data_IF_336394746213
#
_entry.id   IF_336394746213
#
_cell.length_a   1.000
_cell.length_b   1.000
_cell.length_c   1.000
_cell.angle_alpha   90.00
_cell.angle_beta   90.00
_cell.angle_gamma   90.00
#
_symmetry.space_group_name_H-M   'P 1'
#
loop_
_entity.id
_entity.type
_entity.pdbx_description
1 polymer ?
#
# COMPACT_ATOMS: atom_id res chain seq x y z
N UNK A 1 21.33 25.84 -18.73
CA UNK A 1 20.97 26.71 -17.15
C UNK A 1 19.23 25.86 -16.64
N UNK A 2 19.11 24.95 -16.10
CA UNK A 2 18.07 24.19 -15.63
C UNK A 2 17.95 25.35 -14.07
N UNK A 3 16.80 26.29 -14.71
CA UNK A 3 15.88 26.60 -13.87
C UNK A 3 15.65 25.95 -12.66
N UNK A 4 16.43 25.50 -11.37
CA UNK A 4 15.66 25.34 -9.99
C UNK A 4 14.49 26.08 -9.68
N UNK A 5 13.39 24.95 -10.72
CA UNK A 5 12.09 25.59 -9.92
C UNK A 5 11.70 24.82 -8.79
N UNK A 6 12.09 25.51 -7.41
CA UNK A 6 11.09 25.15 -6.52
C UNK A 6 10.20 24.19 -5.95
N UNK A 7 9.89 22.35 -5.99
CA UNK A 7 8.80 22.21 -5.68
C UNK A 7 7.99 23.00 -5.16
N UNK A 8 6.78 23.67 -6.46
CA UNK A 8 5.47 23.72 -5.76
C UNK A 8 4.76 23.12 -5.05
N UNK A 9 4.06 23.40 -3.73
CA UNK A 9 3.28 22.47 -3.50
C UNK A 9 1.65 22.37 -3.29
N UNK A 10 1.28 20.87 -3.42
CA UNK A 10 0.01 20.65 -4.40
C UNK A 10 -0.05 21.26 -5.72
N UNK A 11 1.64 20.95 -6.60
CA UNK A 11 1.54 21.20 -7.59
C UNK A 11 0.41 20.22 -8.07
N UNK A 12 0.37 18.76 -8.02
CA UNK A 12 -0.60 17.70 -8.90
C UNK A 12 -2.05 17.96 -9.17
N UNK A 13 -2.55 18.52 -8.40
CA UNK A 13 -3.92 19.09 -7.61
C UNK A 13 -4.27 20.36 -9.10
N UNK A 14 -3.18 21.13 -9.83
CA UNK A 14 -3.68 22.12 -10.89
C UNK A 14 -3.89 21.09 -12.08
N UNK A 15 -3.81 19.90 -12.23
CA UNK A 15 -4.33 19.21 -12.78
C UNK A 15 -5.81 17.95 -12.90
N UNK A 16 -7.06 18.53 -13.47
CA UNK A 16 -8.18 18.53 -12.96
C UNK A 16 -8.37 16.79 -13.42
N UNK A 17 -7.64 16.38 -14.30
CA UNK A 17 -8.29 14.84 -14.50
C UNK A 17 -7.33 14.11 -12.99
N UNK A 18 -6.39 14.92 -12.34
CA UNK A 18 -5.74 14.29 -11.33
C UNK A 18 -6.31 14.42 -10.11
N UNK A 19 -6.94 15.66 -10.33
CA UNK A 19 -8.04 15.79 -8.98
C UNK A 19 -9.50 15.09 -9.34
N UNK A 20 -9.95 14.58 -10.30
CA UNK A 20 -11.11 13.88 -10.20
C UNK A 20 -10.93 12.39 -9.86
N UNK A 21 -9.44 11.93 -10.41
CA UNK A 21 -9.11 10.76 -10.11
C UNK A 21 -8.36 10.58 -8.56
N UNK A 22 -8.15 11.26 -8.07
CA UNK A 22 -7.94 11.36 -6.43
C UNK A 22 -9.18 10.92 -5.50
N UNK A 23 -10.06 12.03 -5.86
CA UNK A 23 -11.62 11.85 -5.47
C UNK A 23 -12.04 10.42 -5.25
N UNK A 24 -12.22 9.99 -6.63
CA UNK A 24 -12.96 8.48 -7.06
C UNK A 24 -12.03 7.67 -6.68
N UNK A 25 -10.64 8.06 -6.50
CA UNK A 25 -9.61 6.83 -6.11
C UNK A 25 -9.93 6.57 -4.53
N UNK A 26 -9.95 7.71 -3.72
CA UNK A 26 -10.29 7.68 -2.73
C UNK A 26 -11.45 7.39 -2.29
N UNK A 27 -12.64 7.29 -2.67
CA UNK A 27 -13.48 6.43 -2.58
C UNK A 27 -13.65 5.07 -2.60
N UNK A 28 -12.94 4.35 -4.05
CA UNK A 28 -12.61 3.30 -4.29
C UNK A 28 -11.56 2.72 -3.31
N UNK A 29 -11.03 3.21 -2.68
CA UNK A 29 -10.11 2.51 -1.85
C UNK A 29 -10.96 2.63 -0.30
N UNK A 30 -12.05 3.68 0.06
CA UNK A 30 -12.89 3.59 1.15
C UNK A 30 -13.58 2.24 1.00
N UNK A 31 -14.40 2.03 -0.39
CA UNK A 31 -14.84 0.83 -0.71
C UNK A 31 -14.04 -0.44 -0.60
N UNK A 32 -12.95 -0.33 -0.59
CA UNK A 32 -12.24 -1.60 -0.66
C UNK A 32 -12.01 -1.81 1.19
N UNK A 33 -12.07 -0.90 2.08
CA UNK A 33 -11.83 -1.06 3.25
C UNK A 33 -12.93 -1.71 3.86
N UNK A 34 -14.01 -0.88 3.51
CA UNK A 34 -15.68 -1.22 3.93
C UNK A 34 -16.18 -2.50 3.76
N UNK A 35 -15.69 -3.64 2.54
CA UNK A 35 -15.76 -4.69 2.56
C UNK A 35 -15.25 -5.23 3.56
N UNK A 36 -13.57 -4.97 4.06
CA UNK A 36 -12.92 -5.79 4.63
C UNK A 36 -13.59 -5.88 6.11
N UNK A 37 -13.98 -5.02 6.54
CA UNK A 37 -14.92 -4.46 7.73
C UNK A 37 -15.73 -5.52 8.00
N UNK A 38 -16.80 -5.46 7.15
CA UNK A 38 -17.84 -6.23 6.97
C UNK A 38 -17.90 -7.82 6.79
N UNK A 39 -16.89 -8.30 5.27
CA UNK A 39 -16.36 -9.68 5.61
C UNK A 39 -15.87 -10.34 6.72
N UNK A 40 -15.06 -9.46 7.40
CA UNK A 40 -14.08 -9.98 8.38
C UNK A 40 -15.09 -10.19 9.44
N UNK A 41 -15.48 -9.30 9.71
CA UNK A 41 -16.87 -9.25 11.12
C UNK A 41 -17.53 -10.54 10.81
N UNK A 42 -18.56 -10.71 10.04
CA UNK A 42 -19.36 -11.64 9.38
C UNK A 42 -18.53 -12.89 9.42
N UNK A 43 -17.41 -13.65 8.59
CA UNK A 43 -16.66 -14.44 8.89
C UNK A 43 -16.27 -14.99 10.03
N UNK A 44 -15.85 -13.64 10.92
CA UNK A 44 -15.81 -14.17 12.12
C UNK A 44 -16.98 -14.61 13.67
N UNK A 45 -18.04 -13.69 13.34
CA UNK A 45 -19.29 -14.23 13.95
C UNK A 45 -19.80 -15.61 13.44
N UNK A 46 -19.50 -15.69 12.41
CA UNK A 46 -20.35 -17.14 11.63
C UNK A 46 -19.71 -18.32 12.03
N UNK A 47 -18.45 -17.94 12.07
CA UNK A 47 -16.92 -19.58 12.06
C UNK A 47 -16.32 -19.60 13.13
N UNK A 48 -16.27 -17.98 13.79
CA UNK A 48 -15.69 -18.08 14.87
C UNK A 48 -13.91 -19.28 15.03
N UNK A 49 -13.49 -19.17 13.52
CA UNK A 49 -12.11 -19.39 13.42
C UNK A 49 -11.12 -18.77 13.13
N UNK A 50 -9.95 -18.61 14.14
CA UNK A 50 -8.96 -18.51 14.34
C UNK A 50 -7.80 -18.49 12.67
N UNK A 51 -8.29 -19.84 12.46
CA UNK A 51 -7.95 -20.28 11.12
C UNK A 51 -8.08 -19.48 9.79
N UNK A 52 -9.33 -19.38 9.93
CA UNK A 52 -9.91 -18.37 8.67
C UNK A 52 -9.71 -17.38 8.54
N UNK A 53 -9.28 -16.44 9.63
CA UNK A 53 -8.97 -15.24 9.90
C UNK A 53 -7.25 -15.24 9.48
N UNK A 54 -6.46 -16.56 9.81
CA UNK A 54 -5.06 -16.41 9.26
C UNK A 54 -5.17 -16.26 7.40
N UNK A 55 -6.05 -17.64 6.92
CA UNK A 55 -6.26 -17.65 5.78
C UNK A 55 -6.73 -16.61 4.53
N UNK A 56 -7.78 -15.84 5.65
CA UNK A 56 -8.17 -14.57 4.91
C UNK A 56 -7.04 -13.53 4.51
N UNK A 57 -5.78 -12.88 5.30
CA UNK A 57 -4.98 -12.31 5.62
C UNK A 57 -4.12 -13.17 4.21
N UNK A 58 -3.82 -14.35 4.22
CA UNK A 58 -2.88 -15.15 3.68
C UNK A 58 -3.40 -14.81 2.15
N UNK A 59 -4.61 -14.78 1.72
CA UNK A 59 -5.64 -15.09 0.65
C UNK A 59 -5.24 -13.97 0.05
N UNK A 60 -5.40 -12.78 0.78
CA UNK A 60 -5.40 -11.35 0.18
C UNK A 60 -4.47 -11.20 0.02
N UNK A 61 -3.08 -11.26 0.73
CA UNK A 61 -1.54 -10.82 0.12
C UNK A 61 -1.09 -11.25 -0.61
N UNK A 62 -1.46 -12.98 -0.74
CA UNK A 62 -0.47 -13.75 -1.40
C UNK A 62 -0.17 -13.34 -2.72
N UNK A 63 -1.57 -13.22 -3.42
CA UNK A 63 -1.41 -12.39 -5.00
C UNK A 63 -0.66 -11.69 -5.35
N UNK A 64 -0.36 -10.81 -4.67
CA UNK A 64 0.79 -9.47 -4.34
C UNK A 64 2.29 -9.82 -4.75
N UNK A 65 2.28 -11.05 -4.08
CA UNK A 65 3.49 -11.78 -3.83
C UNK A 65 4.09 -12.45 -5.27
N UNK A 66 2.95 -12.99 -5.89
CA UNK A 66 3.13 -14.29 -7.26
C UNK A 66 2.57 -13.11 -8.49
N UNK A 67 2.29 -12.34 -8.49
CA UNK A 67 1.48 -11.68 -9.72
C UNK A 67 1.91 -10.44 -9.75
N UNK A 68 2.58 -9.59 -8.91
CA UNK A 68 2.81 -8.23 -8.90
C UNK A 68 3.68 -7.84 -10.07
N UNK A 69 4.88 -8.76 -10.46
CA UNK A 69 5.36 -8.20 -11.36
C UNK A 69 5.11 -8.53 -12.95
N UNK A 70 3.95 -9.44 -12.80
CA UNK A 70 3.01 -9.80 -14.21
C UNK A 70 2.43 -8.64 -14.06
N UNK A 71 1.35 -8.39 -13.48
CA UNK A 71 0.40 -7.37 -13.25
C UNK A 71 0.90 -5.82 -13.84
N UNK A 72 2.49 -5.70 -13.46
CA UNK A 72 3.18 -4.14 -13.69
C UNK A 72 3.41 -4.37 -15.32
N UNK A 73 4.07 -6.13 -15.84
CA UNK A 73 4.26 -5.87 -17.17
C UNK A 73 3.06 -5.94 -17.95
N UNK A 74 1.79 -6.19 -17.57
CA UNK A 74 0.42 -5.71 -18.02
C UNK A 74 0.16 -4.06 -18.03
N UNK A 75 0.17 -3.65 -16.97
CA UNK A 75 0.34 -1.64 -17.21
C UNK A 75 1.16 -1.59 -17.90
N UNK A 76 2.47 -2.14 -17.96
CA UNK A 76 3.38 -1.46 -19.69
C UNK A 76 2.92 -1.78 -21.07
N UNK A 77 2.24 -2.65 -21.12
CA UNK A 77 1.77 -2.95 -22.66
C UNK A 77 0.40 -3.01 -22.63
N UNK A 78 -0.85 -2.75 -21.58
CA UNK A 78 -2.41 -2.64 -22.06
C UNK A 78 -2.54 -0.72 -21.07
N UNK A 79 -4.11 -0.49 -21.77
CA UNK A 79 -4.16 0.82 -21.70
C UNK A 79 -4.56 0.85 -19.77
N UNK A 80 -3.86 1.58 -19.03
CA UNK A 80 -3.85 1.68 -17.72
C UNK A 80 -5.31 1.46 -16.91
N UNK A 81 -6.33 2.49 -18.00
CA UNK A 81 -7.97 2.95 -17.54
C UNK A 81 -8.55 1.15 -17.75
N UNK A 82 -8.14 0.31 -18.92
CA UNK A 82 -8.83 -0.92 -18.79
C UNK A 82 -8.16 -1.65 -17.64
N UNK A 83 -7.42 -1.67 -17.33
CA UNK A 83 -6.68 -2.43 -16.50
C UNK A 83 -7.16 -2.16 -15.04
N UNK A 84 -7.44 -0.86 -14.73
CA UNK A 84 -8.18 0.00 -13.48
C UNK A 84 -9.63 -0.47 -13.39
N UNK A 85 -10.59 -0.60 -14.74
CA UNK A 85 -11.65 -0.26 -14.84
C UNK A 85 -12.02 -1.92 -14.71
N UNK A 86 -10.96 -2.78 -15.03
CA UNK A 86 -11.29 -4.48 -14.77
C UNK A 86 -10.79 -4.80 -13.30
N UNK A 87 -9.83 -4.24 -12.38
CA UNK A 87 -9.96 -4.07 -11.48
C UNK A 87 -10.89 -3.70 -10.51
N UNK A 88 -11.29 -2.75 -10.81
CA UNK A 88 -12.89 -1.91 -10.20
C UNK A 88 -14.00 -3.03 -10.25
N UNK A 89 -14.33 -3.42 -11.58
CA UNK A 89 -15.60 -4.76 -11.87
C UNK A 89 -14.94 -5.82 -11.57
N UNK A 90 -14.15 -6.45 -10.87
CA UNK A 90 -13.52 -7.41 -9.61
C UNK A 90 -13.55 -7.44 -8.49
N UNK A 91 -13.42 -6.01 -7.60
CA UNK A 91 -13.91 -5.75 -6.47
C UNK A 91 -15.47 -5.68 -6.30
N UNK A 92 -16.33 -4.71 -7.30
CA UNK A 92 -17.71 -4.60 -7.35
C UNK A 92 -18.35 -5.88 -7.36
N UNK A 93 -17.44 -6.96 -8.14
CA UNK A 93 -18.14 -8.48 -8.04
C UNK A 93 -18.26 -9.43 -7.17
N UNK A 94 -16.93 -8.90 -6.65
CA UNK A 94 -16.80 -9.62 -5.29
C UNK A 94 -17.19 -9.17 -3.84
N UNK A 95 -17.80 -7.47 -3.93
CA UNK A 95 -18.54 -7.01 -2.92
C UNK A 95 -20.35 -7.40 -3.09
N UNK A 96 -20.16 -7.61 -4.45
CA UNK A 96 -21.69 -8.17 -4.51
C UNK A 96 -21.75 -9.97 -4.27
N UNK A 97 -21.14 -10.50 -4.40
CA UNK A 97 -20.76 -11.83 -4.26
C UNK A 97 -20.93 -11.77 -2.60
N UNK A 98 -19.92 -11.09 -1.87
CA UNK A 98 -20.26 -11.19 -0.50
C UNK A 98 -22.03 -11.08 -0.11
N UNK A 99 -22.21 -10.24 -1.12
CA UNK A 99 -23.45 -9.32 -0.19
C UNK A 99 -24.65 -10.71 -0.42
N UNK A 100 -24.70 -11.33 -1.85
CA UNK A 100 -25.83 -12.25 -2.58
C UNK A 100 -25.57 -13.10 -0.73
N UNK A 101 -24.54 -13.94 -0.75
CA UNK A 101 -24.00 -14.62 0.33
C UNK A 101 -24.79 -14.56 1.31
N UNK A 102 -24.22 -13.41 1.93
CA UNK A 102 -25.30 -12.62 3.25
C UNK A 102 -26.48 -12.68 3.59
N UNK A 103 -27.11 -12.25 1.90
CA UNK A 103 -28.65 -12.61 2.03
C UNK A 103 -28.96 -13.46 2.23
N UNK A 104 -28.64 -14.25 1.66
CA UNK A 104 -28.85 -16.06 1.78
C UNK A 104 -28.75 -16.75 2.66
N UNK A 105 -27.82 -16.23 3.54
CA UNK A 105 -27.38 -16.96 4.74
C UNK A 105 -26.84 -18.92 3.71
N UNK A 106 -26.21 -18.32 2.28
CA UNK A 106 -25.39 -19.01 1.46
C UNK A 106 -23.96 -19.74 1.81
N UNK A 107 -23.06 -18.29 3.14
CA UNK A 107 -22.14 -18.84 2.88
C UNK A 107 -21.54 -19.73 3.81
N UNK A 108 -20.24 -20.24 2.91
CA UNK A 108 -19.43 -21.58 3.14
C UNK A 108 -17.75 -20.60 3.49
N UNK A 109 -16.78 -21.70 4.34
CA UNK A 109 -15.41 -21.11 4.40
C UNK A 109 -14.84 -20.94 3.15
N UNK A 110 -14.90 -22.16 2.40
CA UNK A 110 -14.42 -21.69 0.86
C UNK A 110 -14.81 -20.31 -0.12
N UNK A 111 -16.02 -20.24 0.16
CA UNK A 111 -16.76 -18.63 -0.41
C UNK A 111 -15.64 -17.42 -0.23
N UNK A 112 -15.32 -17.45 0.95
CA UNK A 112 -14.35 -16.51 2.02
C UNK A 112 -12.89 -16.75 1.34
N UNK A 113 -12.04 -17.72 0.89
CA UNK A 113 -10.97 -17.90 0.40
C UNK A 113 -11.06 -17.97 -0.74
N UNK A 114 -12.08 -17.91 -2.18
CA UNK A 114 -12.07 -17.59 -2.84
C UNK A 114 -12.65 -16.18 -3.26
N UNK A 115 -13.39 -15.31 -2.92
CA UNK A 115 -13.61 -14.30 -2.98
C UNK A 115 -13.02 -13.27 -2.70
N UNK A 116 -12.01 -13.30 -1.43
CA UNK A 116 -10.97 -12.43 -0.93
C UNK A 116 -9.68 -13.06 -2.00
N UNK A 117 -9.49 -13.83 -2.56
CA UNK A 117 -8.31 -14.18 -3.58
C UNK A 117 -8.70 -13.60 -4.90
N UNK A 118 -9.79 -13.26 -4.91
CA UNK A 118 -10.34 -12.27 -6.41
C UNK A 118 -10.18 -11.43 -6.12
N UNK A 119 -10.48 -10.68 -4.93
CA UNK A 119 -10.30 -9.22 -4.15
C UNK A 119 -9.03 -9.09 -3.99
N UNK A 120 -7.70 -10.05 -3.85
CA UNK A 120 -6.32 -9.60 -4.01
C UNK A 120 -6.35 -9.68 -5.37
N UNK A 121 -6.09 -10.47 -5.96
CA UNK A 121 -6.47 -10.20 -7.65
C UNK A 121 -6.34 -9.31 -7.83
N UNK A 122 -7.51 -8.33 -8.04
CA UNK A 122 -7.93 -7.21 -8.22
C UNK A 122 -7.01 -5.83 -7.58
N UNK A 123 -6.34 -5.94 -6.73
CA UNK A 123 -5.87 -5.24 -5.97
C UNK A 123 -4.01 -5.03 -6.91
N UNK A 124 -3.89 -6.11 -7.21
CA UNK A 124 -2.56 -6.53 -7.90
C UNK A 124 -2.75 -5.75 -9.02
N UNK A 125 -3.89 -5.69 -9.58
CA UNK A 125 -4.76 -5.50 -11.33
C UNK A 125 -4.01 -3.69 -10.85
N UNK A 126 -4.95 -3.21 -9.80
CA UNK A 126 -4.66 -2.04 -9.66
C UNK A 126 -3.61 -0.98 -9.43
N UNK A 127 -2.85 -1.80 -8.30
CA UNK A 127 -1.96 -0.84 -8.10
C UNK A 127 -0.66 -0.50 -8.95
N UNK A 128 -0.37 -0.93 -9.69
CA UNK A 128 0.47 -0.83 -10.85
C UNK A 128 0.26 -0.18 -12.06
N UNK A 129 -0.88 -0.38 -12.18
CA UNK A 129 -1.98 0.29 -13.50
C UNK A 129 -2.22 1.90 -13.11
N UNK A 130 -3.14 1.97 -11.66
CA UNK A 130 -3.06 3.35 -11.26
C UNK A 130 -1.90 4.35 -10.73
N UNK A 131 -0.47 3.35 -10.54
CA UNK A 131 0.76 4.86 -10.39
C UNK A 131 1.36 4.83 -12.04
N UNK A 132 0.73 3.73 -13.10
CA UNK A 132 1.11 4.34 -14.37
C UNK A 132 0.17 5.44 -14.54
N UNK A 133 -1.31 5.21 -14.54
CA UNK A 133 -2.07 6.12 -14.74
C UNK A 133 -1.69 7.64 -14.08
N UNK A 134 -1.17 7.84 -12.82
CA UNK A 134 -0.90 9.32 -12.46
C UNK A 134 -0.03 9.64 -13.08
N UNK A 135 0.95 9.04 -13.44
CA UNK A 135 2.19 9.99 -13.96
C UNK A 135 1.96 10.37 -15.42
N UNK A 136 0.68 9.86 -16.58
CA UNK A 136 0.56 9.78 -17.70
C UNK A 136 -0.76 11.22 -17.42
N UNK A 137 -1.17 11.13 -16.35
CA UNK A 137 -2.08 12.53 -15.65
C UNK A 137 -1.23 13.57 -15.89
N UNK A 138 -0.35 13.43 -14.76
CA UNK A 138 0.44 14.59 -14.20
C UNK A 138 2.05 14.93 -15.01
N UNK A 139 2.37 14.18 -15.59
CA UNK A 139 4.05 13.59 -15.95
C UNK A 139 4.97 13.87 -14.94
N UNK A 140 5.97 13.75 -15.71
CA UNK A 140 6.87 13.50 -14.45
C UNK A 140 7.50 14.86 -13.63
N UNK A 141 7.07 15.80 -14.07
CA UNK A 141 7.63 17.06 -13.31
C UNK A 141 6.80 17.05 -12.03
N UNK A 142 5.74 16.64 -12.22
CA UNK A 142 4.77 16.19 -11.08
C UNK A 142 4.31 15.37 -10.20
N UNK A 143 5.23 14.46 -10.74
CA UNK A 143 5.22 13.07 -9.96
C UNK A 143 5.21 12.56 -8.84
N UNK A 144 6.21 13.46 -7.97
CA UNK A 144 6.46 13.19 -6.81
C UNK A 144 5.15 14.01 -5.62
N UNK A 145 4.70 14.75 -6.49
CA UNK A 145 3.05 15.51 -5.49
C UNK A 145 2.49 14.86 -5.87
N UNK A 146 1.60 14.50 -6.66
CA UNK A 146 1.21 13.30 -7.06
C UNK A 146 1.41 11.92 -5.86
N UNK A 147 2.39 11.43 -6.45
CA UNK A 147 2.13 10.41 -5.62
C UNK A 147 2.26 10.52 -3.67
N UNK A 148 2.68 11.54 -3.05
CA UNK A 148 2.32 12.03 -1.92
C UNK A 148 0.93 11.76 -1.79
N UNK A 149 0.09 12.86 -2.44
CA UNK A 149 -1.21 13.25 -2.37
C UNK A 149 -2.03 12.01 -2.50
N UNK A 150 -1.44 10.95 -3.72
CA UNK A 150 -2.36 9.64 -3.67
C UNK A 150 -1.98 8.66 -2.62
N UNK A 151 -0.90 8.61 -2.04
CA UNK A 151 -0.72 8.12 -0.58
C UNK A 151 -1.75 8.51 0.37
N UNK A 152 -1.59 9.77 0.63
CA UNK A 152 -2.38 10.55 1.68
C UNK A 152 -4.25 10.21 1.21
N UNK A 153 -4.48 10.10 0.10
CA UNK A 153 -5.65 9.88 -0.54
C UNK A 153 -6.26 8.45 0.01
N UNK A 154 -5.36 7.52 -0.23
CA UNK A 154 -5.33 6.02 0.29
C UNK A 154 -5.39 5.81 1.58
N UNK A 155 -4.56 6.53 2.73
CA UNK A 155 -4.77 6.66 3.85
C UNK A 155 -6.04 7.10 4.22
N UNK A 156 -6.53 8.21 3.44
CA UNK A 156 -7.87 8.73 4.37
C UNK A 156 -9.03 7.82 3.78
N UNK A 157 -9.02 6.71 2.86
CA UNK A 157 -9.91 6.01 2.34
C UNK A 157 -10.06 4.91 3.38
N UNK A 158 -8.75 4.13 3.37
CA UNK A 158 -8.83 3.42 4.86
C UNK A 158 -9.00 3.92 6.33
N UNK A 159 -8.59 5.11 6.47
CA UNK A 159 -9.25 5.25 7.84
C UNK A 159 -11.09 5.52 7.94
N UNK A 160 -11.69 6.16 6.75
CA UNK A 160 -12.98 6.20 6.59
C UNK A 160 -13.49 5.08 6.55
N UNK A 161 -12.93 4.13 5.75
CA UNK A 161 -13.60 2.79 5.41
C UNK A 161 -14.35 1.92 6.85
N UNK A 162 -13.50 1.86 7.93
CA UNK A 162 -14.37 1.18 9.27
C UNK A 162 -15.68 2.27 9.55
N UNK A 163 -15.32 3.29 9.85
CA UNK A 163 -16.42 4.56 10.12
C UNK A 163 -17.65 4.00 9.51
N UNK A 164 -17.44 3.91 7.84
CA UNK A 164 -18.46 3.91 6.98
C UNK A 164 -19.20 2.69 7.26
N UNK A 165 -18.36 1.55 6.71
CA UNK A 165 -18.32 0.31 6.85
C UNK A 165 -18.72 -0.39 8.00
N UNK A 166 -18.71 0.32 9.53
CA UNK A 166 -19.51 0.09 10.51
C UNK A 166 -20.94 0.71 11.17
N UNK A 167 -21.29 1.82 10.66
CA UNK A 167 -22.18 2.60 9.95
C UNK A 167 -23.16 1.95 9.22
N UNK A 168 -22.79 1.19 7.98
CA UNK A 168 -23.46 0.60 6.83
C UNK A 168 -23.91 -0.94 7.72
N UNK A 169 -23.24 -1.23 8.24
CA UNK A 169 -23.58 -2.85 9.02
C UNK A 169 -24.67 -2.70 9.91
N UNK A 170 -24.46 -1.34 10.74
CA UNK A 170 -25.78 -1.41 11.50
C UNK A 170 -26.58 -0.80 11.30
N UNK A 171 -26.65 0.06 10.00
CA UNK A 171 -27.99 0.51 9.46
C UNK A 171 -28.65 -0.15 8.74
N UNK A 172 -27.62 -1.10 8.09
CA UNK A 172 -28.50 -1.95 7.01
C UNK A 172 -28.46 -3.14 6.88
N UNK A 173 -27.31 -3.74 7.78
CA UNK A 173 -27.03 -5.20 8.28
C UNK A 173 -26.02 -5.30 6.63
N UNK A 174 -25.01 -6.54 6.88
CA UNK A 174 -24.19 -6.94 6.04
C UNK A 174 -24.11 -7.13 4.64
N UNK A 175 -25.20 -7.64 4.30
CA UNK A 175 -25.83 -8.13 2.74
C UNK A 175 -26.02 -6.75 1.81
N UNK A 176 -26.85 -5.81 2.73
CA UNK A 176 -27.41 -4.27 2.15
C UNK A 176 -26.50 -3.73 2.16
N UNK A 177 -25.41 -3.70 3.25
CA UNK A 177 -24.56 -2.54 3.33
C UNK A 177 -23.41 -2.81 2.10
N UNK A 178 -23.03 -4.02 1.60
CA UNK A 178 -22.20 -4.62 0.29
C UNK A 178 -22.84 -4.23 -0.31
N UNK A 179 -24.44 -4.64 -0.60
CA UNK A 179 -24.47 -3.84 -2.31
C UNK A 179 -24.25 -2.21 -2.09
N UNK A 180 -24.97 -1.55 -1.44
CA UNK A 180 -24.71 -0.03 -0.99
C UNK A 180 -22.85 0.44 -1.29
N UNK A 181 -21.60 -0.61 -1.09
CA UNK A 181 -20.52 -0.20 -0.77
C UNK A 181 -20.23 -0.94 -2.88
N UNK A 182 -20.97 -1.75 -3.34
CA UNK A 182 -20.58 -1.54 -4.98
C UNK A 182 -21.11 -0.41 -5.42
N UNK A 183 -21.94 0.86 -5.25
CA UNK A 183 -21.89 1.90 -6.05
C UNK A 183 -21.26 2.45 -5.75
N UNK A 184 -19.98 2.82 -4.54
CA UNK A 184 -18.64 3.51 -4.16
C UNK A 184 -17.56 3.61 -4.99
N UNK A 185 -17.79 2.52 -5.62
CA UNK A 185 -16.90 2.15 -6.77
C UNK A 185 -17.29 2.81 -8.03
N UNK A 186 -18.64 2.81 -8.51
CA UNK A 186 -18.83 3.44 -9.61
C UNK A 186 -18.12 5.03 -10.26
N UNK A 187 -18.76 6.01 -9.55
CA UNK A 187 -17.64 7.04 -10.10
C UNK A 187 -16.29 6.95 -10.26
N UNK A 188 -15.44 6.14 -9.72
CA UNK A 188 -14.26 5.81 -10.45
C UNK A 188 -13.90 5.12 -11.89
N UNK A 189 -15.02 3.96 -12.28
CA UNK A 189 -15.16 3.61 -13.54
C UNK A 189 -16.09 4.05 -14.08
N UNK A 190 -16.94 5.65 -13.60
CA UNK A 190 -17.67 5.90 -14.78
C UNK A 190 -16.38 7.37 -15.62
N UNK A 191 -15.43 7.81 -14.67
CA UNK A 191 -14.28 8.74 -14.39
C UNK A 191 -13.53 7.52 -15.64
N UNK A 192 -13.56 7.05 -15.50
CA UNK A 192 -12.11 5.84 -16.47
C UNK A 192 -12.97 5.80 -17.81
N UNK A 193 -14.36 5.70 -17.74
CA UNK A 193 -14.64 5.77 -19.40
C UNK A 193 -14.25 6.67 -19.73
N UNK A 194 -14.48 8.13 -19.47
CA UNK A 194 -15.06 9.42 -20.10
C UNK A 194 -13.66 9.99 -20.15
N UNK A 195 -12.16 9.32 -19.61
CA UNK A 195 -10.95 10.00 -19.53
C UNK A 195 -10.38 9.48 -20.99
N UNK A 196 -9.46 10.40 -21.47
CA UNK A 196 -8.84 10.48 -22.38
C UNK A 196 -7.20 10.03 -22.15
N UNK A 197 -7.07 10.09 -20.99
CA UNK A 197 -5.97 9.56 -20.49
C UNK A 197 -5.46 7.85 -20.86
N UNK A 198 -4.22 7.20 -21.08
CA UNK A 198 -3.79 6.06 -21.57
C UNK A 198 -3.65 6.13 -23.16
N UNK A 199 -4.38 6.80 -24.18
CA UNK A 199 -4.52 6.49 -25.26
C UNK A 199 -3.36 6.98 -26.37
N UNK A 200 -2.84 8.01 -25.81
CA UNK A 200 -1.35 8.44 -26.03
C UNK A 200 -0.20 7.19 -26.36
N UNK A 201 0.00 6.56 -25.20
CA UNK A 201 0.73 5.53 -25.09
C UNK A 201 0.72 3.86 -25.85
N UNK A 202 -0.44 3.90 -26.37
CA UNK A 202 -0.74 3.11 -27.37
C UNK A 202 -0.25 3.12 -28.86
N UNK A 203 -0.06 4.58 -28.68
CA UNK A 203 0.35 4.55 -30.21
C UNK A 203 1.89 4.64 -30.69
N UNK A 204 2.41 5.09 -29.46
CA UNK A 204 3.71 4.92 -29.38
C UNK A 204 4.81 3.35 -28.81
N UNK A 205 3.91 2.73 -28.85
CA UNK A 205 4.66 1.53 -27.79
C UNK A 205 3.97 0.22 -28.77
N UNK A 206 3.50 0.39 -30.28
CA UNK A 206 3.84 -0.75 -30.76
C UNK A 206 4.78 -1.91 -31.15
N UNK A 207 6.24 -1.67 -30.24
CA UNK A 207 7.36 -2.35 -31.06
C UNK A 207 7.41 -3.24 -30.45
N UNK A 208 7.78 -2.94 -28.61
CA UNK A 208 8.46 -3.96 -27.79
C UNK A 208 7.96 -4.64 -26.84
N UNK A 209 6.95 -5.64 -27.32
CA UNK A 209 6.33 -5.92 -25.74
C UNK A 209 6.52 -7.55 -25.95
N UNK A 210 7.84 -8.01 -25.49
CA UNK A 210 8.21 -9.35 -25.35
C UNK A 210 7.79 -9.98 -23.94
N UNK A 211 7.36 -11.10 -23.87
CA UNK A 211 5.98 -11.92 -22.68
C UNK A 211 6.73 -11.85 -21.60
N UNK A 212 5.76 -11.57 -20.24
CA UNK A 212 6.05 -11.52 -19.01
C UNK A 212 6.93 -13.30 -18.34
N UNK A 213 7.70 -13.98 -18.70
CA UNK A 213 8.17 -14.79 -18.21
C UNK A 213 8.87 -14.73 -16.96
N UNK A 214 8.83 -15.68 -16.46
CA UNK A 214 10.20 -15.86 -14.48
C UNK A 214 11.46 -15.15 -15.18
N UNK A 215 11.83 -15.91 -16.10
CA UNK A 215 12.68 -15.30 -17.13
C UNK A 215 13.00 -13.91 -16.99
N UNK A 216 11.87 -13.53 -17.11
CA UNK A 216 12.03 -11.85 -17.87
C UNK A 216 12.19 -10.89 -16.55
N UNK A 217 11.72 -11.66 -15.44
CA UNK A 217 11.87 -11.00 -13.75
C UNK A 217 13.42 -10.98 -13.79
N UNK A 218 13.73 -11.97 -13.74
CA UNK A 218 15.48 -12.18 -13.86
C UNK A 218 15.97 -11.20 -14.30
N UNK A 219 16.00 -11.18 -15.19
CA UNK A 219 16.16 -9.95 -16.65
C UNK A 219 16.21 -8.30 -16.21
N UNK A 220 14.44 -8.42 -15.23
CA UNK A 220 14.95 -6.99 -14.81
C UNK A 220 15.51 -6.76 -13.63
N UNK A 221 15.30 -7.57 -12.19
CA UNK A 221 16.24 -7.31 -11.35
C UNK A 221 17.69 -7.09 -12.27
N UNK A 222 18.06 -7.68 -12.93
CA UNK A 222 19.04 -7.73 -13.52
C UNK A 222 19.94 -6.53 -14.12
N UNK A 223 18.84 -5.75 -15.15
CA UNK A 223 18.69 -4.43 -15.15
C UNK A 223 18.42 -3.30 -14.49
N UNK A 224 17.66 -3.12 -13.44
CA UNK A 224 17.90 -2.47 -12.61
C UNK A 224 19.06 -2.93 -11.36
N UNK A 225 19.27 -4.06 -11.01
CA UNK A 225 20.54 -4.05 -10.23
C UNK A 225 22.03 -2.71 -10.17
N UNK A 226 22.01 -2.46 -10.95
CA UNK A 226 22.91 -1.51 -11.26
C UNK A 226 22.77 -0.05 -10.75
N UNK A 227 21.38 0.36 -10.55
CA UNK A 227 20.85 1.68 -10.22
C UNK A 227 20.27 1.25 -8.51
N UNK A 228 21.11 1.79 -7.76
CA UNK A 228 21.52 1.75 -6.42
C UNK A 228 19.98 2.54 -5.81
N UNK A 229 19.59 3.54 -6.54
CA UNK A 229 18.13 4.16 -6.01
C UNK A 229 17.19 3.09 -5.73
N UNK A 230 16.71 2.56 -7.13
CA UNK A 230 15.82 1.41 -7.04
C UNK A 230 16.10 0.57 -6.38
N UNK A 231 17.33 -0.14 -6.45
CA UNK A 231 17.25 -1.60 -5.26
C UNK A 231 17.40 -1.15 -3.66
N UNK A 232 18.03 0.28 -3.52
CA UNK A 232 17.74 0.50 -2.69
C UNK A 232 16.35 0.77 -1.67
N UNK A 233 15.43 1.43 -2.62
CA UNK A 233 14.19 1.70 -1.88
C UNK A 233 13.03 0.28 -1.99
N UNK A 234 13.22 -0.43 -3.29
CA UNK A 234 12.75 -1.61 -3.29
C UNK A 234 13.17 -2.84 -2.01
N UNK A 235 14.53 -2.61 -1.70
CA UNK A 235 14.40 -3.66 -0.60
C UNK A 235 14.48 -2.68 0.93
N UNK A 236 14.34 -1.62 0.81
CA UNK A 236 13.77 -0.40 2.11
C UNK A 236 12.47 -1.27 2.28
N UNK A 237 11.68 -0.60 1.13
CA UNK A 237 10.05 -1.29 1.37
C UNK A 237 9.77 -2.69 1.75
N UNK A 238 10.63 -3.80 1.19
CA UNK A 238 10.71 -5.15 1.39
C UNK A 238 10.85 -5.58 2.82
N UNK A 239 11.69 -4.95 3.30
CA UNK A 239 12.41 -5.47 4.55
C UNK A 239 11.88 -5.21 5.83
N UNK A 240 11.37 -4.04 5.77
CA UNK A 240 10.31 -3.03 6.32
C UNK A 240 8.65 -4.15 6.20
N UNK A 241 8.64 -4.52 5.33
CA UNK A 241 7.02 -5.31 5.16
C UNK A 241 7.22 -6.50 5.39
N UNK A 242 8.48 -7.38 5.50
CA UNK A 242 8.76 -8.44 6.12
C UNK A 242 8.62 -8.61 7.47
N UNK A 243 9.57 -7.62 8.04
CA UNK A 243 9.32 -7.88 9.20
C UNK A 243 8.30 -7.33 10.27
N UNK A 244 7.81 -6.17 10.06
CA UNK A 244 6.72 -5.57 11.01
C UNK A 244 5.46 -5.14 10.02
N UNK A 245 5.31 -5.14 8.79
CA UNK A 245 4.63 -4.48 7.54
C UNK A 245 3.54 -4.33 8.36
N UNK A 246 2.12 -4.33 8.25
CA UNK A 246 1.04 -4.34 9.19
C UNK A 246 0.53 -5.38 10.51
N UNK A 247 1.76 -6.08 10.54
CA UNK A 247 1.23 -7.47 11.27
C UNK A 247 0.34 -6.56 12.86
N UNK A 248 1.51 -5.59 13.30
CA UNK A 248 0.85 -4.92 14.54
C UNK A 248 -0.54 -4.49 14.50
N UNK A 249 -1.20 -4.21 13.53
CA UNK A 249 -2.30 -3.72 13.00
C UNK A 249 -3.44 -4.72 13.51
N UNK A 250 -3.00 -6.00 12.82
CA UNK A 250 -3.53 -7.32 13.14
C UNK A 250 -4.02 -7.72 15.00
N UNK A 251 -2.63 -7.53 15.93
CA UNK A 251 -2.66 -7.42 16.94
C UNK A 251 -2.91 -6.21 17.86
N UNK A 252 -3.19 -5.60 17.07
CA UNK A 252 -3.80 -4.27 18.00
C UNK A 252 -4.87 -4.26 19.44
N UNK A 253 -5.64 -5.23 19.19
CA UNK A 253 -6.33 -5.84 20.46
C UNK A 253 -5.86 -6.18 21.53
N UNK A 254 -4.81 -6.72 21.25
CA UNK A 254 -4.23 -7.45 22.19
C UNK A 254 -3.60 -6.46 22.82
N UNK A 255 -2.61 -5.63 22.17
CA UNK A 255 -1.78 -4.74 22.90
C UNK A 255 -2.69 -3.57 23.82
N UNK A 256 -3.60 -3.31 22.90
CA UNK A 256 -5.05 -2.53 24.11
C UNK A 256 -5.41 -2.93 25.04
N UNK A 257 -5.38 -4.12 25.11
CA UNK A 257 -5.33 -4.83 26.48
C UNK A 257 -4.59 -4.97 27.35
N UNK A 258 -2.96 -5.83 26.94
CA UNK A 258 -2.20 -5.16 27.60
C UNK A 258 -1.86 -4.13 28.23
N UNK A 259 -2.13 -3.03 27.60
CA UNK A 259 -1.83 -1.42 28.49
C UNK A 259 -3.18 -1.33 29.51
N UNK A 260 -3.71 -2.25 29.60
CA UNK A 260 -4.53 -1.86 31.00
C UNK A 260 -6.00 -0.93 31.14
N UNK A 261 -6.49 -0.46 29.94
CA UNK A 261 -7.75 0.00 29.26
C UNK A 261 -8.86 -0.58 29.72
N UNK A 262 -9.66 0.17 30.66
CA UNK A 262 -10.98 -0.75 31.08
C UNK A 262 -11.91 -0.84 29.49
N UNK A 263 -12.01 0.32 28.31
CA UNK A 263 -12.71 0.09 27.32
C UNK A 263 -11.49 -0.24 26.13
N UNK A 264 -11.20 -1.71 25.61
CA UNK A 264 -10.52 -2.30 24.87
C UNK A 264 -10.84 -1.94 24.12
N UNK A 265 -12.28 -1.47 23.21
CA UNK A 265 -12.66 -1.38 21.56
C UNK A 265 -12.52 0.34 21.45
N UNK A 266 -12.28 1.05 22.42
CA UNK A 266 -12.57 2.35 22.21
C UNK A 266 -10.64 2.75 22.23
N UNK A 267 -9.73 1.76 22.90
CA UNK A 267 -8.67 2.00 22.93
C UNK A 267 -7.56 1.41 21.88
N UNK A 268 -8.19 0.37 21.66
CA UNK A 268 -7.80 -0.03 20.03
C UNK A 268 -8.02 0.86 18.76
N UNK A 269 -9.47 1.37 18.85
CA UNK A 269 -9.67 2.23 17.74
C UNK A 269 -8.62 3.81 17.90
N UNK A 270 -8.37 4.12 19.43
CA UNK A 270 -7.76 5.43 19.21
C UNK A 270 -6.18 4.99 18.98
N UNK A 271 -5.61 3.86 19.07
CA UNK A 271 -4.44 3.53 18.74
C UNK A 271 -4.41 3.19 16.93
N UNK A 272 -5.00 2.75 16.33
CA UNK A 272 -5.44 3.02 15.07
C UNK A 272 -5.30 4.33 14.35
N UNK A 273 -6.20 4.95 14.95
CA UNK A 273 -6.94 5.95 14.83
C UNK A 273 -5.47 7.40 14.89
N UNK A 274 -4.64 6.82 15.45
CA UNK A 274 -3.46 7.74 15.64
C UNK A 274 -2.94 7.52 14.50
N UNK A 275 -2.59 6.16 14.44
CA UNK A 275 -1.77 6.09 13.53
C UNK A 275 -2.01 6.33 12.02
N UNK A 276 -3.34 6.22 11.65
CA UNK A 276 -3.82 6.88 10.13
C UNK A 276 -3.86 8.33 10.26
N UNK A 277 -3.74 9.45 11.38
CA UNK A 277 -3.79 10.58 11.38
C UNK A 277 -2.49 10.93 12.16
N UNK A 278 -1.42 10.32 11.90
CA UNK A 278 -0.33 10.83 11.92
C UNK A 278 0.22 10.79 10.39
N UNK A 279 -0.09 9.29 9.75
CA UNK A 279 0.01 9.15 8.13
C UNK A 279 -1.15 10.57 7.23
N UNK A 280 -1.77 11.08 7.32
CA UNK A 280 -2.46 12.22 6.99
C UNK A 280 -1.58 13.51 7.34
N UNK A 281 -1.15 13.82 8.35
CA UNK A 281 -0.38 14.63 8.85
C UNK A 281 0.94 14.95 8.22
N UNK A 282 1.19 13.50 8.04
CA UNK A 282 2.55 13.58 7.14
C UNK A 282 3.00 13.88 5.62
N UNK A 283 1.54 13.29 4.87
CA UNK A 283 1.04 13.90 3.63
C UNK A 283 0.97 15.23 3.21
N UNK A 284 0.05 15.79 4.59
CA UNK A 284 -0.05 17.21 4.24
C UNK A 284 1.26 18.42 4.29
N UNK A 285 1.89 17.71 5.31
CA UNK A 285 3.32 18.55 5.67
C UNK A 285 4.20 18.47 4.57
N UNK A 286 5.01 16.84 4.43
CA UNK A 286 5.14 16.60 3.27
C UNK A 286 4.54 17.34 2.00
N UNK A 287 3.23 17.65 1.78
CA UNK A 287 3.20 18.22 0.40
C UNK A 287 3.42 19.56 0.65
N UNK A 288 2.75 19.92 1.92
CA UNK A 288 2.80 21.78 1.93
C UNK A 288 3.46 22.18 1.57
N UNK A 289 5.13 21.65 2.78
CA UNK A 289 6.25 22.14 2.51
C UNK A 289 7.72 21.37 1.67
N UNK A 290 7.17 20.78 0.54
CA UNK A 290 8.21 20.42 -0.15
C UNK A 290 9.84 19.62 0.65
N UNK A 291 9.45 19.47 2.09
CA UNK A 291 10.57 19.20 2.79
C UNK A 291 11.60 18.34 2.64
N UNK A 292 11.64 17.59 1.93
CA UNK A 292 12.35 16.72 1.86
C UNK A 292 12.91 16.07 0.00
N UNK A 293 14.42 16.06 0.41
CA UNK A 293 14.67 15.89 -1.59
C UNK A 293 14.67 14.77 -1.67
N UNK A 294 13.96 14.24 -3.46
CA UNK A 294 14.05 13.23 -3.84
C UNK A 294 15.27 12.44 -3.67
N UNK A 295 15.89 11.95 -2.33
CA UNK A 295 17.18 11.33 -2.82
C UNK A 295 16.92 10.11 -1.75
N UNK A 296 17.55 8.54 -1.63
CA UNK A 296 17.33 7.90 -0.45
C UNK A 296 17.80 8.26 0.41
N UNK A 297 18.42 9.02 1.27
CA UNK A 297 18.73 9.28 2.29
C UNK A 297 17.38 9.27 3.60
N UNK A 298 17.13 10.52 2.96
CA UNK A 298 15.64 11.00 4.06
C UNK A 298 15.09 9.89 4.02
N UNK A 299 14.73 9.00 2.76
CA UNK A 299 14.13 7.51 2.93
C UNK A 299 14.42 7.02 4.08
N UNK A 300 15.79 6.45 4.13
CA UNK A 300 16.12 5.48 4.69
C UNK A 300 15.88 6.02 6.60
N UNK A 301 16.67 7.33 6.52
CA UNK A 301 16.63 8.38 7.70
C UNK A 301 15.19 8.41 8.81
N UNK A 302 14.09 8.32 8.13
CA UNK A 302 12.80 7.89 8.23
C UNK A 302 12.44 6.76 8.63
N UNK A 303 12.73 5.67 7.74
CA UNK A 303 13.03 4.23 8.22
C UNK A 303 13.72 3.83 9.54
N UNK A 304 14.71 4.37 9.81
CA UNK A 304 15.58 4.39 11.10
C UNK A 304 14.45 5.28 11.89
N UNK A 305 13.68 6.16 12.27
CA UNK A 305 13.22 6.71 12.56
C UNK A 305 11.85 5.66 13.17
N UNK A 306 11.03 5.20 12.30
CA UNK A 306 9.93 4.22 12.74
C UNK A 306 10.10 3.32 13.16
N UNK A 307 11.33 2.78 12.88
CA UNK A 307 11.83 1.35 13.68
C UNK A 307 11.89 1.60 15.05
N UNK A 308 12.12 2.49 15.71
CA UNK A 308 12.52 3.39 17.16
C UNK A 308 11.16 3.75 17.43
N UNK A 309 10.26 4.32 16.72
CA UNK A 309 8.64 4.34 17.05
C UNK A 309 7.69 3.07 17.47
N UNK A 310 8.08 2.21 16.48
CA UNK A 310 7.51 0.94 16.85
C UNK A 310 8.08 -0.10 17.44
N UNK A 311 9.81 -0.19 17.96
CA UNK A 311 10.07 -0.70 19.12
C UNK A 311 9.69 -0.28 20.46
N UNK A 312 9.79 1.48 20.37
CA UNK A 312 9.04 1.98 21.85
C UNK A 312 7.76 1.72 21.90
N UNK A 313 6.60 1.81 21.14
CA UNK A 313 5.49 1.26 21.16
C UNK A 313 4.90 -0.33 21.61
N UNK A 314 6.35 -0.98 21.54
CA UNK A 314 6.24 -2.60 21.44
C UNK A 314 6.47 -2.73 23.12
N UNK A 315 7.38 -1.81 23.57
CA UNK A 315 8.07 -2.01 24.63
C UNK A 315 6.86 -0.86 26.12
N UNK A 316 6.12 -0.16 26.01
CA UNK A 316 5.78 0.72 26.24
C UNK A 316 4.57 0.30 27.10
N UNK A 317 4.30 0.69 28.51
CA UNK A 317 3.39 0.29 29.66
C UNK A 317 2.33 1.33 29.77
N UNK A 318 2.60 2.38 29.33
CA UNK A 318 2.16 3.43 29.31
C UNK A 318 1.09 3.96 27.97
N UNK A 319 -0.24 3.72 28.21
CA UNK A 319 -1.35 4.18 26.81
C UNK A 319 -1.13 5.20 26.57
N UNK A 320 -1.32 6.42 27.00
CA UNK A 320 -0.70 7.98 26.12
C UNK A 320 0.41 8.29 25.26
N UNK A 321 1.26 7.10 25.69
CA UNK A 321 2.65 7.18 24.99
C UNK A 321 2.44 6.33 24.04
N UNK A 322 1.98 5.03 24.12
CA UNK A 322 1.68 4.31 22.99
C UNK A 322 0.50 4.64 21.77
N UNK A 323 -0.43 6.27 21.86
CA UNK A 323 -1.00 6.81 21.41
C UNK A 323 0.35 7.74 20.60
N UNK A 324 0.75 8.36 21.36
CA UNK A 324 1.78 9.37 20.74
C UNK A 324 3.10 8.50 19.64
N UNK A 325 3.34 7.43 20.10
CA UNK A 325 4.22 6.33 19.41
C UNK A 325 3.35 6.00 18.03
N UNK A 326 2.37 5.82 18.05
CA UNK A 326 1.53 5.09 16.89
C UNK A 326 1.17 6.96 16.23
N UNK A 327 1.03 7.89 16.95
CA UNK A 327 0.55 9.16 15.78
C UNK A 327 2.00 9.06 14.82
N UNK A 328 3.26 9.09 15.69
CA UNK A 328 4.81 9.20 15.24
C UNK A 328 5.14 8.21 14.43
N UNK A 329 4.77 7.10 14.72
CA UNK A 329 4.85 5.83 13.31
C UNK A 329 4.05 6.02 12.29
N UNK A 330 2.71 6.23 12.35
CA UNK A 330 1.97 6.66 10.98
C UNK A 330 2.56 7.49 10.22
N UNK A 331 3.14 8.40 10.96
CA UNK A 331 3.68 9.44 9.95
C UNK A 331 4.75 9.35 8.78
N UNK A 332 6.13 8.61 9.98
CA UNK A 332 7.24 8.20 9.43
C UNK A 332 7.05 7.36 8.41
N UNK A 333 5.66 6.58 8.23
CA UNK A 333 5.81 5.17 7.75
C UNK A 333 4.89 5.52 6.11
N UNK A 334 4.38 6.92 6.26
CA UNK A 334 3.79 7.88 5.11
C UNK A 334 4.95 7.75 4.54
N UNK A 335 5.61 8.92 5.11
CA UNK A 335 6.85 9.32 4.46
C UNK A 335 7.70 8.72 3.86
N UNK A 336 8.25 7.59 4.65
CA UNK A 336 9.63 6.69 3.35
C UNK A 336 8.59 6.10 2.64
N UNK A 337 7.38 6.31 3.11
CA UNK A 337 7.13 4.48 1.74
C UNK A 337 7.04 5.44 0.09
N UNK A 338 5.93 6.79 0.86
CA UNK A 338 5.85 7.32 -0.30
C UNK A 338 7.05 8.07 -1.19
N UNK A 339 8.23 8.32 -0.39
CA UNK A 339 9.89 8.53 -1.16
C UNK A 339 9.84 7.77 -1.53
N UNK A 340 10.19 6.24 -1.05
CA UNK A 340 10.84 5.38 -2.07
C UNK A 340 9.91 4.93 -3.25
N UNK A 341 8.86 4.92 -2.91
CA UNK A 341 7.79 4.85 -3.81
C UNK A 341 7.88 5.77 -5.02
N UNK A 342 8.00 7.42 -4.68
CA UNK A 342 8.47 8.37 -6.30
C UNK A 342 10.26 8.26 -6.35
N UNK A 343 10.43 7.76 -5.65
CA UNK A 343 12.18 7.49 -6.16
C UNK A 343 12.47 6.39 -7.45
N UNK A 344 11.77 5.46 -6.44
CA UNK A 344 11.37 4.03 -7.84
C UNK A 344 10.70 4.72 -9.27
N UNK A 345 9.69 5.47 -9.18
CA UNK A 345 8.89 5.58 -10.39
C UNK A 345 9.52 6.37 -11.32
N UNK A 346 10.56 7.53 -10.56
CA UNK A 346 11.50 9.04 -11.30
C UNK A 346 12.31 8.14 -11.58
N UNK A 347 13.44 7.45 -11.03
CA UNK A 347 14.57 6.71 -11.61
C UNK A 347 14.28 5.41 -12.57
N UNK A 348 12.74 5.06 -12.73
CA UNK A 348 12.66 3.66 -13.46
C UNK A 348 12.35 3.69 -14.67
N UNK A 349 13.73 3.17 -15.80
CA UNK A 349 13.35 3.42 -17.09
C UNK A 349 12.07 3.43 -18.00
N UNK A 350 11.85 4.14 -18.62
CA UNK A 350 10.23 4.37 -19.17
C UNK A 350 10.04 3.01 -19.85
N UNK A 351 10.99 2.49 -20.42
CA UNK A 351 10.05 1.16 -21.14
C UNK A 351 10.01 -0.02 -20.47
N UNK A 352 10.44 -0.14 -18.92
CA UNK A 352 10.56 -0.93 -18.27
C UNK A 352 9.49 -0.60 -16.56
N UNK A 353 9.03 0.89 -16.41
CA UNK A 353 8.51 1.73 -15.49
C UNK A 353 7.20 0.43 -14.23
N UNK A 354 6.47 0.08 -15.74
CA UNK A 354 5.39 -0.59 -14.80
C UNK A 354 6.03 -2.02 -14.29
N UNK A 355 7.02 -2.90 -14.77
CA UNK A 355 7.42 -3.51 -14.16
C UNK A 355 8.50 -3.55 -13.22
N UNK A 356 9.04 -2.33 -13.11
CA UNK A 356 10.02 -2.06 -12.15
C UNK A 356 8.71 -1.51 -10.57
N UNK A 357 7.84 -0.91 -10.68
CA UNK A 357 6.57 -0.39 -10.24
C UNK A 357 6.15 -1.71 -9.53
N UNK A 358 6.00 -3.29 -10.60
CA UNK A 358 5.57 -3.88 -9.95
C UNK A 358 6.27 -4.95 -9.19
N UNK A 359 7.77 -4.72 -8.87
CA UNK A 359 8.82 -4.78 -8.27
C UNK A 359 8.54 -4.76 -7.09
N UNK A 360 8.43 -3.35 -6.68
CA UNK A 360 8.23 -2.35 -5.76
C UNK A 360 7.03 -2.57 -4.77
N UNK A 361 5.48 -3.04 -5.34
CA UNK A 361 4.86 -3.21 -4.65
C UNK A 361 4.45 -4.83 -4.33
N UNK A 362 5.38 -6.00 -5.04
CA UNK A 362 5.57 -7.20 -4.64
C UNK A 362 6.74 -6.90 -3.38
N UNK A 363 7.54 -6.13 -3.52
CA UNK A 363 8.05 -6.37 -2.52
C UNK A 363 7.73 -5.56 -1.09
N UNK A 364 6.39 -4.29 -1.27
CA UNK A 364 5.76 -3.80 -0.51
C UNK A 364 4.69 -4.17 -0.01
N UNK A 365 3.61 -5.18 -0.60
CA UNK A 365 2.72 -5.94 -0.42
C UNK A 365 2.89 -7.06 -0.33
N UNK A 366 3.56 -7.91 -0.95
CA UNK A 366 3.85 -9.50 -1.17
C UNK A 366 4.30 -9.64 0.18
N UNK A 367 5.22 -9.28 0.36
CA UNK A 367 6.08 -9.58 1.61
C UNK A 367 5.60 -9.59 2.76
N UNK A 368 4.53 -8.57 2.52
CA UNK A 368 3.52 -8.56 3.87
C UNK A 368 2.58 -9.55 4.56
N UNK A 369 2.76 -10.64 3.59
CA UNK A 369 2.42 -11.63 4.40
C UNK A 369 3.05 -12.85 5.32
N UNK A 370 4.62 -12.34 5.45
CA UNK A 370 5.56 -12.90 6.00
C UNK A 370 5.39 -11.77 7.54
N UNK A 371 5.06 -11.23 7.36
CA UNK A 371 5.09 -10.70 8.75
C UNK A 371 3.83 -11.05 9.58
N UNK A 372 3.08 -11.77 9.64
CA UNK A 372 2.60 -12.47 10.45
C UNK A 372 3.24 -13.73 11.28
N UNK A 373 4.37 -14.17 9.90
CA UNK A 373 5.18 -15.03 10.87
C UNK A 373 6.54 -14.62 11.83
N UNK A 374 7.12 -13.28 11.26
CA UNK A 374 7.87 -12.71 12.19
C UNK A 374 7.14 -11.87 13.35
N UNK A 375 5.67 -11.21 13.06
CA UNK A 375 5.25 -11.04 14.14
C UNK A 375 4.55 -11.34 15.50
N UNK A 376 3.64 -12.52 14.28
CA UNK A 376 2.06 -13.54 14.72
C UNK A 376 2.89 -14.48 15.52
N UNK A 377 3.37 -15.52 14.26
CA UNK A 377 3.92 -16.90 15.27
C UNK A 377 4.85 -16.30 15.96
N UNK A 378 5.85 -15.60 16.15
CA UNK A 378 6.81 -15.42 17.25
C UNK A 378 6.04 -15.22 18.60
N UNK A 379 5.19 -13.77 18.04
CA UNK A 379 4.27 -13.46 19.65
C UNK A 379 3.87 -14.69 20.05
N UNK A 380 3.46 -15.56 19.71
CA UNK A 380 3.02 -17.09 20.28
C UNK A 380 3.85 -17.58 20.94
N UNK A 381 5.28 -17.15 20.90
CA UNK A 381 6.10 -17.96 21.85
C UNK A 381 6.69 -17.17 22.46
N UNK A 382 6.99 -16.13 22.00
CA UNK A 382 7.74 -15.14 23.15
C UNK A 382 7.02 -13.82 23.91
N UNK A 383 5.89 -13.52 23.40
CA UNK A 383 4.86 -12.53 23.73
C UNK A 383 4.71 -11.66 22.38
N UNK A 384 3.41 -10.81 22.30
CA UNK A 384 3.56 -10.42 20.97
C UNK A 384 4.53 -8.90 21.39
N UNK A 385 4.50 -8.15 22.31
CA UNK A 385 5.41 -7.22 22.46
C UNK A 385 6.90 -7.14 22.52
N UNK A 386 7.78 -8.50 22.70
CA UNK A 386 9.45 -9.02 22.65
C UNK A 386 8.96 -9.08 20.85
N UNK A 387 8.05 -10.06 20.48
CA UNK A 387 8.19 -10.57 18.75
C UNK A 387 8.35 -8.85 17.99
N UNK A 388 7.47 -8.03 18.70
CA UNK A 388 7.61 -6.70 17.50
C UNK A 388 8.78 -5.78 17.61
N UNK A 389 8.92 -5.69 19.20
CA UNK A 389 10.50 -5.10 19.60
C UNK A 389 11.61 -5.87 19.14
N UNK A 390 11.39 -6.90 18.53
CA UNK A 390 13.07 -8.08 18.22
C UNK A 390 12.86 -7.76 16.75
N UNK A 391 11.37 -7.89 16.30
CA UNK A 391 11.19 -7.66 14.14
C UNK A 391 11.95 -6.10 14.24
N UNK A 392 11.06 -5.16 14.81
CA UNK A 392 11.75 -3.39 14.32
C UNK A 392 13.00 -3.45 15.00
N UNK A 393 14.13 -3.87 15.73
CA UNK A 393 14.97 -3.95 16.28
C UNK A 393 16.07 -4.74 14.87
N UNK A 394 15.73 -5.72 14.24
CA UNK A 394 16.22 -6.24 13.34
C UNK A 394 15.99 -5.66 12.31
N UNK A 395 14.89 -5.15 12.24
CA UNK A 395 14.96 -4.06 10.95
C UNK A 395 15.76 -3.01 10.93
N UNK A 396 15.76 -2.19 12.27
CA UNK A 396 16.81 -1.45 12.19
C UNK A 396 18.00 -2.00 11.92
N UNK A 397 18.63 -2.89 12.38
CA UNK A 397 20.16 -3.29 12.20
C UNK A 397 20.30 -3.78 10.40
N UNK A 398 19.20 -3.91 9.55
CA UNK A 398 19.19 -3.58 8.25
C UNK A 398 19.07 -2.61 7.91
N UNK A 399 18.27 -1.76 8.34
CA UNK A 399 18.40 -0.42 7.42
C UNK A 399 19.31 0.61 7.75
N UNK A 400 20.09 0.32 8.82
CA UNK A 400 21.74 0.94 8.97
C UNK A 400 22.21 0.12 7.91
N UNK A 401 22.74 -0.99 7.69
CA UNK A 401 23.51 -1.40 6.79
C UNK A 401 23.00 -0.91 5.34
N UNK A 402 21.72 -0.81 5.12
CA UNK A 402 21.17 -0.01 3.52
C UNK A 402 21.76 1.52 3.65
N UNK A 403 21.68 1.97 4.52
CA UNK A 403 21.96 3.22 4.79
C UNK A 403 24.19 3.24 4.60
N UNK A 404 24.58 2.93 4.96
CA UNK A 404 25.80 2.70 4.67
C UNK A 404 26.38 1.90 2.83
N UNK A 405 25.33 1.17 2.66
CA UNK A 405 25.18 0.92 1.46
C UNK A 405 24.95 1.87 0.53
N UNK A 406 24.00 2.88 0.43
CA UNK A 406 23.61 3.56 0.12
C UNK A 406 24.55 5.15 -0.60
N UNK A 407 25.07 4.88 0.70
CA UNK A 407 26.10 6.42 1.04
C UNK A 407 27.37 6.30 0.51
N UNK A 408 27.84 4.57 -0.34
CA UNK A 408 28.72 4.26 -1.40
C UNK A 408 29.00 5.27 -2.21
N UNK A 409 29.82 6.04 -2.78
CA UNK A 409 30.00 6.81 -4.11
C UNK A 409 30.31 5.93 -4.75
N UNK A 410 28.79 6.49 -5.87
CA UNK A 410 28.78 5.88 -6.84
C UNK A 410 30.19 5.76 -7.95
N UNK A 411 30.39 4.40 -8.30
CA UNK A 411 31.33 4.30 -9.40
C UNK A 411 31.34 5.17 -10.69
N UNK A 412 31.84 5.96 -10.94
CA UNK A 412 31.20 6.96 -11.80
C UNK A 412 31.61 5.69 -13.09
N UNK A 413 30.26 5.68 -13.97
CA UNK A 413 30.88 4.80 -15.22
C UNK A 413 31.89 6.18 -15.87
N UNK A 414 33.02 5.61 -16.35
CA UNK A 414 33.94 5.79 -17.48
C UNK A 414 33.02 5.79 -18.53
N UNK A 415 32.50 6.96 -19.13
CA UNK A 415 31.71 7.04 -20.20
C UNK A 415 33.62 7.03 -20.97
N UNK A 416 33.84 5.64 -21.90
CA UNK A 416 35.10 5.55 -23.08
C UNK A 416 34.03 6.16 -24.14
N UNK A 417 34.15 7.58 -23.79
CA UNK A 417 34.32 8.16 -25.62
C UNK A 417 35.37 8.22 -26.81
N UNK A 418 34.91 6.94 -27.01
CA UNK A 418 35.65 6.64 -28.40
C UNK A 418 34.94 6.46 -29.47
#
# INVERSE_FOLDING_TARGET
MATDSVPRSFAALRHPGYRAYLVTGTLAMMADNIEHVISYWVIFEKFRSPVLGGVAVLTHWLPFLFFSVLSGALADRFDNRRLIQVAMLMFMAVSLGWALLFLTDAIQEWHAVVLLTVHGLAGVVWGPASQMLIHDIVGAEHLQSAVRLNATSRNLGILMGPAVGGGLLLLFGPGVGLLLNVLIYVPLLWWLWKTPYGEQRRRSQKLTARGGDLKSTLGIIRQVSGNRTIVSMILLVGVSSFFVGHAYQAQMPEYAHDLGTEEIHLSYSVLLAASAAGALASGLILESRALLPASPRPAIVLTILWCLAIAGFAVTDNYPLAVALMFVAGFLQLAFSSMAQSLVQVEAPVHLRGRVIGLFNMSNNGLRAFSGVTVGFLGSLIGIHWSLALSALVLLAITLVLLAFAMRPGQKRVTSDE
#
